data_IF_999722829612
#
_entry.id   IF_999722829612
#
_cell.length_a   1.000
_cell.length_b   1.000
_cell.length_c   1.000
_cell.angle_alpha   90.00
_cell.angle_beta   90.00
_cell.angle_gamma   90.00
#
_symmetry.space_group_name_H-M   'P 1'
#
loop_
_entity.id
_entity.type
_entity.pdbx_description
1 polymer ?
#
# COMPACT_ATOMS: atom_id res chain seq x y z
N UNK A 1 -6.23 -10.20 -21.65
CA UNK A 1 -5.79 -9.10 -22.27
C UNK A 1 -5.20 -7.95 -21.35
N UNK A 2 -5.98 -7.69 -20.07
CA UNK A 2 -5.32 -6.73 -19.22
C UNK A 2 -4.46 -7.11 -18.07
N UNK A 3 -4.42 -8.40 -17.72
CA UNK A 3 -2.82 -8.72 -17.17
C UNK A 3 -2.11 -9.21 -18.58
N UNK A 4 -2.20 -9.10 -19.81
CA UNK A 4 -1.07 -9.68 -20.67
C UNK A 4 -0.51 -8.15 -20.50
N UNK A 5 -1.03 -7.03 -20.71
CA UNK A 5 -0.63 -6.25 -21.00
C UNK A 5 -0.28 -5.36 -19.88
N UNK A 6 -0.74 -5.45 -18.44
CA UNK A 6 0.18 -5.22 -17.10
C UNK A 6 1.29 -5.66 -17.44
N UNK A 7 1.71 -6.68 -18.07
CA UNK A 7 3.09 -8.09 -17.78
C UNK A 7 3.59 -7.40 -18.81
N UNK A 8 3.05 -6.87 -20.18
CA UNK A 8 4.06 -6.83 -20.96
C UNK A 8 4.88 -5.20 -21.17
N UNK A 9 3.54 -4.35 -19.59
CA UNK A 9 4.22 -3.06 -19.34
C UNK A 9 5.83 -3.06 -18.44
N UNK A 10 6.15 -4.17 -18.22
CA UNK A 10 7.37 -4.42 -17.36
C UNK A 10 8.34 -4.15 -18.34
N UNK A 11 9.66 -3.17 -18.22
CA UNK A 11 10.83 -3.16 -18.99
C UNK A 11 11.36 -4.16 -18.92
N UNK A 12 11.94 -4.69 -19.67
CA UNK A 12 13.36 -5.31 -20.08
C UNK A 12 13.97 -5.30 -19.55
N UNK A 13 15.19 -6.13 -18.41
CA UNK A 13 16.12 -5.61 -17.85
C UNK A 13 17.36 -4.52 -18.87
N UNK A 14 17.80 -4.03 -18.21
CA UNK A 14 18.10 -3.07 -18.58
C UNK A 14 18.07 -2.21 -19.77
N UNK A 15 16.63 -1.75 -19.51
CA UNK A 15 15.88 -0.63 -20.68
C UNK A 15 15.09 -0.13 -19.79
N UNK A 16 15.00 1.32 -19.85
CA UNK A 16 13.52 2.08 -19.25
C UNK A 16 12.54 1.61 -19.57
N UNK A 17 11.19 2.45 -18.37
CA UNK A 17 10.12 2.08 -18.43
C UNK A 17 9.14 3.11 -19.43
N UNK A 18 8.83 2.06 -20.72
CA UNK A 18 8.56 2.96 -21.97
C UNK A 18 9.44 2.73 -23.47
N UNK A 19 10.80 2.43 -23.28
CA UNK A 19 11.08 1.73 -24.09
C UNK A 19 10.77 0.22 -25.10
N UNK A 20 9.56 0.18 -25.41
CA UNK A 20 8.82 -0.60 -25.64
C UNK A 20 9.31 -0.93 -27.16
N UNK A 21 10.13 0.08 -27.79
CA UNK A 21 9.80 -0.26 -29.53
C UNK A 21 11.26 -0.13 -29.90
N UNK A 22 12.22 -0.65 -29.07
CA UNK A 22 13.62 -0.23 -29.38
C UNK A 22 14.35 -2.11 -30.57
N UNK A 23 13.90 -1.45 -31.52
CA UNK A 23 14.39 -2.32 -32.96
C UNK A 23 13.56 -3.43 -33.44
N UNK A 24 12.47 -3.59 -33.44
CA UNK A 24 11.19 -4.47 -33.95
C UNK A 24 11.26 -5.92 -32.94
N UNK A 25 11.45 -5.59 -31.57
CA UNK A 25 11.63 -6.80 -30.89
C UNK A 25 10.33 -6.95 -30.41
N UNK A 26 10.08 -8.67 -30.03
CA UNK A 26 8.67 -9.00 -29.77
C UNK A 26 8.27 -8.56 -28.72
N UNK A 27 6.76 -8.10 -28.35
CA UNK A 27 6.08 -7.83 -27.15
C UNK A 27 6.53 -9.05 -25.85
N UNK A 28 7.08 -9.27 -24.81
CA UNK A 28 6.95 -10.07 -23.52
C UNK A 28 6.05 -9.71 -22.89
N UNK A 29 4.72 -10.62 -22.52
CA UNK A 29 4.70 -10.16 -21.24
C UNK A 29 5.00 -11.38 -20.25
N UNK A 30 6.08 -10.81 -19.25
CA UNK A 30 6.76 -11.99 -18.50
C UNK A 30 6.43 -11.18 -17.13
N UNK A 31 6.98 -12.67 -15.79
CA UNK A 31 6.69 -12.51 -15.05
C UNK A 31 7.67 -13.72 -13.65
N UNK A 32 8.54 -12.72 -13.30
CA UNK A 32 9.65 -13.55 -12.42
C UNK A 32 8.92 -14.32 -11.22
N UNK A 33 9.29 -15.21 -10.78
CA UNK A 33 9.13 -16.08 -9.76
C UNK A 33 10.16 -16.10 -8.71
N UNK A 34 10.47 -16.38 -7.36
CA UNK A 34 11.57 -16.88 -6.40
C UNK A 34 10.40 -17.49 -5.27
N UNK A 35 11.19 -18.94 -5.31
CA UNK A 35 10.94 -20.03 -3.92
C UNK A 35 11.26 -19.46 -2.60
N UNK A 36 10.53 -19.78 -1.59
CA UNK A 36 11.27 -19.71 -0.02
C UNK A 36 12.58 -19.86 -0.07
N UNK A 37 13.39 -19.96 0.72
CA UNK A 37 15.19 -19.91 0.30
C UNK A 37 15.76 -19.46 -0.68
N UNK A 38 15.62 -19.11 -1.72
CA UNK A 38 16.20 -19.06 -2.60
C UNK A 38 16.59 -20.64 -3.28
N UNK A 39 15.39 -21.06 -3.74
CA UNK A 39 15.85 -22.73 -4.19
C UNK A 39 15.57 -22.49 -5.23
N UNK A 40 14.70 -22.22 -5.88
CA UNK A 40 14.18 -21.83 -7.91
C UNK A 40 14.06 -20.47 -7.40
N UNK A 41 14.78 -20.24 -8.78
CA UNK A 41 14.55 -18.90 -9.50
C UNK A 41 14.18 -19.24 -10.84
N UNK A 42 12.47 -18.45 -10.96
CA UNK A 42 12.23 -18.86 -12.39
C UNK A 42 11.45 -17.64 -13.15
N UNK A 43 11.30 -17.29 -14.61
CA UNK A 43 10.99 -16.40 -15.57
C UNK A 43 10.43 -17.03 -16.45
N UNK A 44 8.90 -16.34 -16.52
CA UNK A 44 8.02 -16.78 -17.69
C UNK A 44 7.86 -15.87 -18.43
N UNK A 45 7.78 -15.85 -19.84
CA UNK A 45 7.67 -14.86 -20.70
C UNK A 45 6.46 -15.29 -22.04
N UNK A 46 5.63 -14.87 -22.07
CA UNK A 46 4.87 -14.99 -22.88
C UNK A 46 5.15 -14.19 -24.54
N UNK A 47 5.35 -14.37 -25.53
CA UNK A 47 4.91 -13.63 -27.02
C UNK A 47 3.70 -13.99 -27.58
N UNK A 48 3.51 -13.19 -28.22
CA UNK A 48 2.57 -13.41 -29.56
C UNK A 48 2.15 -14.93 -30.12
N UNK A 49 3.71 -15.82 -30.22
CA UNK A 49 3.38 -17.03 -30.81
C UNK A 49 4.68 -18.02 -30.09
N UNK A 50 5.21 -17.46 -28.68
CA UNK A 50 6.06 -18.46 -28.15
C UNK A 50 5.66 -18.40 -26.25
N UNK A 51 5.75 -19.10 -25.64
CA UNK A 51 5.86 -19.16 -24.28
C UNK A 51 7.19 -19.84 -24.19
N UNK A 52 8.32 -19.34 -22.90
CA UNK A 52 9.18 -19.63 -23.00
C UNK A 52 9.17 -20.01 -20.85
N UNK A 53 9.75 -20.79 -20.56
CA UNK A 53 9.73 -20.71 -19.01
C UNK A 53 11.40 -21.36 -19.05
N UNK A 54 11.99 -20.56 -18.04
CA UNK A 54 13.14 -20.62 -17.09
C UNK A 54 13.13 -20.81 -16.02
N UNK A 55 13.73 -22.03 -15.57
CA UNK A 55 14.27 -22.38 -14.29
C UNK A 55 15.34 -22.47 -14.06
N UNK A 56 16.08 -21.73 -13.31
CA UNK A 56 17.50 -22.30 -12.53
C UNK A 56 17.31 -22.58 -11.21
N UNK A 57 17.83 -23.44 -10.54
CA UNK A 57 17.75 -23.78 -9.40
C UNK A 57 18.54 -25.45 -9.13
N UNK A 58 18.81 -26.26 -8.05
CA UNK A 58 19.02 -27.03 -7.78
C UNK A 58 17.89 -28.64 -8.02
N UNK A 59 18.49 -29.71 -8.30
CA UNK A 59 17.78 -30.90 -8.12
C UNK A 59 17.77 -31.05 -7.02
N UNK A 60 18.13 -31.41 -5.85
CA UNK A 60 17.98 -31.42 -4.46
C UNK A 60 17.36 -30.50 -3.78
N UNK A 61 17.10 -29.37 -4.61
CA UNK A 61 16.58 -28.01 -3.51
C UNK A 61 17.07 -27.34 -2.47
N UNK A 62 18.74 -27.76 -2.93
CA UNK A 62 19.81 -26.68 -2.20
C UNK A 62 19.58 -25.49 -2.08
N UNK A 63 19.51 -24.18 -1.15
CA UNK A 63 19.22 -22.63 -1.54
C UNK A 63 20.48 -22.48 -2.54
N UNK A 64 20.03 -21.07 -3.62
CA UNK A 64 21.12 -20.52 -3.84
C UNK A 64 21.00 -19.41 -3.21
N UNK A 65 22.13 -18.90 -2.29
CA UNK A 65 21.59 -17.32 -1.58
C UNK A 65 21.90 -16.38 -2.50
N UNK A 66 21.48 -15.38 -2.44
CA UNK A 66 21.43 -14.02 -3.38
C UNK A 66 20.98 -14.59 -5.50
N UNK A 67 20.60 -15.65 -5.18
CA UNK A 67 20.43 -16.08 -6.72
C UNK A 67 18.19 -15.88 -6.83
N UNK A 68 17.98 -15.21 -7.52
CA UNK A 68 16.64 -15.49 -7.59
C UNK A 68 15.64 -14.94 -9.08
N UNK A 69 14.83 -14.74 -9.15
CA UNK A 69 14.12 -15.09 -10.53
C UNK A 69 14.80 -14.32 -11.71
N UNK A 70 14.71 -12.36 -11.04
CA UNK A 70 15.13 -11.27 -12.10
C UNK A 70 16.70 -11.12 -12.37
N UNK A 71 17.86 -11.98 -11.32
CA UNK A 71 18.43 -11.67 -11.66
C UNK A 71 19.57 -12.76 -12.04
N UNK A 72 18.84 -14.08 -12.18
CA UNK A 72 19.42 -15.68 -12.81
C UNK A 72 18.14 -15.59 -13.99
N UNK A 73 17.19 -16.01 -13.70
CA UNK A 73 16.38 -16.54 -14.74
C UNK A 73 15.84 -15.66 -15.81
N UNK A 74 15.84 -14.76 -15.74
CA UNK A 74 14.94 -13.61 -16.51
C UNK A 74 15.89 -13.24 -17.59
N UNK A 75 17.20 -12.75 -17.29
CA UNK A 75 18.00 -12.34 -18.62
C UNK A 75 18.36 -13.30 -19.59
N UNK A 76 18.45 -14.74 -18.62
CA UNK A 76 18.46 -16.06 -19.77
C UNK A 76 17.35 -16.57 -20.64
N UNK A 77 16.00 -16.02 -20.27
CA UNK A 77 14.48 -16.31 -20.46
C UNK A 77 14.51 -15.31 -21.71
N UNK A 78 15.04 -14.12 -21.61
CA UNK A 78 15.42 -12.77 -22.55
C UNK A 78 16.13 -13.42 -23.82
N UNK A 79 17.34 -13.68 -23.39
CA UNK A 79 18.23 -14.30 -24.41
C UNK A 79 17.75 -15.34 -25.27
N UNK A 80 16.73 -16.03 -24.85
CA UNK A 80 16.12 -17.09 -25.47
C UNK A 80 15.34 -16.95 -26.61
N UNK A 81 14.14 -16.04 -25.68
CA UNK A 81 13.13 -15.04 -26.97
C UNK A 81 14.11 -14.77 -28.07
N UNK A 82 15.00 -14.09 -28.14
CA UNK A 82 15.59 -12.82 -28.32
C UNK A 82 16.78 -13.79 -29.83
N UNK A 83 16.45 -15.03 -29.55
CA UNK A 83 17.43 -16.31 -30.14
C UNK A 83 15.62 -17.42 -31.43
N UNK A 84 14.33 -16.57 -30.65
CA UNK A 84 13.74 -17.42 -31.27
C UNK A 84 13.51 -16.66 -32.76
N UNK A 85 12.64 -17.81 -33.94
CA UNK A 85 12.45 -17.07 -35.02
C UNK A 85 11.42 -16.00 -35.11
N UNK A 86 11.81 -14.86 -35.61
CA UNK A 86 10.51 -13.48 -35.46
C UNK A 86 9.32 -14.18 -36.75
N UNK A 87 8.44 -13.43 -36.20
CA UNK A 87 7.02 -13.49 -36.83
C UNK A 87 6.54 -12.11 -36.97
N UNK A 88 5.75 -12.05 -38.09
CA UNK A 88 5.05 -10.73 -38.71
C UNK A 88 4.12 -10.54 -37.21
N UNK A 89 4.38 -9.14 -36.56
CA UNK A 89 3.79 -8.78 -36.12
C UNK A 89 3.74 -9.36 -34.21
N UNK A 90 4.95 -9.70 -34.00
CA UNK A 90 5.84 -10.02 -32.76
C UNK A 90 5.94 -8.46 -31.59
N UNK A 91 6.07 -7.74 -32.66
CA UNK A 91 6.42 -5.85 -31.70
C UNK A 91 4.65 -5.06 -31.70
N UNK A 92 3.63 -6.17 -32.38
CA UNK A 92 2.59 -5.05 -32.34
C UNK A 92 1.86 -5.81 -30.77
N UNK A 93 1.42 -4.54 -30.17
CA UNK A 93 0.12 -4.99 -29.04
C UNK A 93 -1.10 -5.19 -29.65
N UNK A 94 -1.51 -6.24 -28.63
CA UNK A 94 -2.79 -7.00 -29.00
C UNK A 94 -3.61 -6.07 -28.85
N UNK A 95 -5.09 -6.14 -30.17
CA UNK A 95 -5.92 -4.95 -29.91
C UNK A 95 -6.75 -5.38 -28.42
N UNK A 96 -7.18 -4.51 -27.83
CA UNK A 96 -8.06 -4.05 -26.60
C UNK A 96 -9.55 -5.02 -27.36
N UNK A 97 -9.88 -5.76 -26.50
CA UNK A 97 -11.21 -6.51 -26.35
C UNK A 97 -12.27 -5.53 -26.18
N UNK A 98 -13.50 -5.67 -27.19
CA UNK A 98 -14.63 -5.03 -26.88
C UNK A 98 -15.08 -4.78 -25.59
N UNK A 99 -15.14 -5.94 -24.11
CA UNK A 99 -15.09 -5.90 -23.33
C UNK A 99 -14.68 -5.16 -22.67
N UNK A 100 -13.10 -4.83 -23.11
CA UNK A 100 -12.15 -4.08 -21.87
C UNK A 100 -12.16 -2.61 -22.24
N UNK A 101 -12.69 -1.40 -21.34
CA UNK A 101 -12.18 0.18 -21.77
C UNK A 101 -11.12 0.86 -20.76
N UNK A 102 -10.83 1.32 -20.83
CA UNK A 102 -9.97 2.42 -20.89
C UNK A 102 -10.73 3.66 -19.64
N UNK A 103 -10.82 3.96 -18.69
CA UNK A 103 -11.30 4.84 -17.87
C UNK A 103 -10.81 5.51 -16.84
N UNK A 104 -10.98 6.67 -16.34
CA UNK A 104 -10.87 6.92 -15.17
C UNK A 104 -11.96 6.90 -13.91
N UNK A 105 -10.87 6.33 -13.01
CA UNK A 105 -11.07 6.50 -11.60
C UNK A 105 -10.48 6.94 -10.38
N UNK A 106 -11.75 7.19 -9.05
CA UNK A 106 -10.98 7.90 -8.23
C UNK A 106 -10.44 7.35 -7.44
N UNK A 107 -9.35 7.72 -6.88
CA UNK A 107 -8.83 7.05 -5.40
C UNK A 107 -9.51 7.86 -3.75
N UNK A 108 -9.45 7.16 -2.76
CA UNK A 108 -9.36 5.99 -2.63
C UNK A 108 -10.49 5.55 -2.66
N UNK A 109 -11.99 5.69 -3.17
CA UNK A 109 -12.86 4.53 -3.76
C UNK A 109 -12.81 4.15 -4.49
N UNK A 110 -12.27 4.17 -5.31
CA UNK A 110 -11.82 3.14 -6.91
C UNK A 110 -13.00 3.24 -8.23
N UNK A 111 -13.85 4.31 -7.86
CA UNK A 111 -15.22 4.55 -8.39
C UNK A 111 -14.91 4.86 -10.00
N UNK A 112 -16.12 5.06 -10.77
CA UNK A 112 -15.25 6.00 -11.93
C UNK A 112 -15.38 7.39 -11.40
N UNK A 113 -14.73 8.20 -12.29
CA UNK A 113 -14.69 9.63 -12.24
C UNK A 113 -15.62 10.39 -12.30
N UNK A 114 -16.82 9.92 -13.43
CA UNK A 114 -17.36 10.91 -14.41
C UNK A 114 -18.77 10.58 -13.04
N UNK A 115 -19.14 12.08 -12.45
CA UNK A 115 -20.36 12.38 -11.84
C UNK A 115 -20.00 12.48 -10.39
N UNK A 116 -18.39 11.92 -10.02
CA UNK A 116 -18.30 11.65 -8.59
C UNK A 116 -18.02 12.99 -8.20
N UNK A 117 -18.92 13.56 -7.01
CA UNK A 117 -18.16 15.02 -6.50
C UNK A 117 -16.47 15.49 -5.72
N UNK A 118 -15.94 15.79 -6.06
CA UNK A 118 -14.17 16.54 -5.85
C UNK A 118 -13.99 16.05 -4.57
N UNK A 119 -15.06 16.03 -3.80
CA UNK A 119 -15.03 15.39 -1.76
C UNK A 119 -14.57 13.52 -2.06
N UNK A 120 -15.11 12.96 -2.96
CA UNK A 120 -14.89 11.33 -3.08
C UNK A 120 -13.68 11.32 -4.32
N UNK A 121 -13.05 12.23 -4.88
CA UNK A 121 -12.43 12.02 -5.52
C UNK A 121 -11.00 12.41 -5.26
N UNK A 122 -9.78 12.20 -4.48
CA UNK A 122 -8.70 12.73 -3.96
C UNK A 122 -7.39 12.82 -5.28
N UNK A 123 -7.29 11.56 -6.42
CA UNK A 123 -6.76 11.39 -7.15
C UNK A 123 -7.20 10.42 -8.57
N UNK A 124 -6.89 10.94 -9.63
CA UNK A 124 -7.53 10.34 -10.71
C UNK A 124 -6.50 9.20 -11.20
N UNK A 125 -6.98 8.06 -11.58
CA UNK A 125 -5.76 6.97 -11.93
C UNK A 125 -6.62 6.64 -13.60
N UNK A 126 -5.92 6.01 -14.47
CA UNK A 126 -6.29 5.39 -15.50
C UNK A 126 -6.74 3.67 -15.47
N UNK A 127 -7.85 3.43 -15.57
CA UNK A 127 -7.59 2.03 -15.05
C UNK A 127 -8.29 1.11 -16.27
N UNK A 128 -8.06 -0.16 -16.70
CA UNK A 128 -8.89 -0.82 -16.86
C UNK A 128 -10.19 -1.43 -17.23
N UNK A 129 -11.24 -1.45 -17.30
CA UNK A 129 -12.29 -1.77 -16.68
C UNK A 129 -13.04 -2.89 -17.53
N UNK A 130 -13.55 -4.24 -16.91
CA UNK A 130 -13.77 -5.55 -17.70
C UNK A 130 -15.68 -5.16 -17.86
N UNK A 131 -16.49 -5.35 -18.60
CA UNK A 131 -17.49 -5.05 -18.82
C UNK A 131 -18.47 -4.08 -18.10
N UNK A 132 -17.39 -2.63 -18.16
CA UNK A 132 -17.95 -1.71 -17.44
C UNK A 132 -17.41 -1.67 -16.23
N UNK A 133 -17.50 -2.89 -15.46
CA UNK A 133 -17.15 -2.87 -13.72
C UNK A 133 -16.06 -2.59 -13.38
N UNK A 134 -16.33 -1.40 -12.04
CA UNK A 134 -14.62 -0.73 -11.85
C UNK A 134 -14.67 -1.68 -10.15
N UNK A 135 -13.45 -2.66 -10.29
CA UNK A 135 -13.76 -3.23 -8.68
C UNK A 135 -13.04 -2.23 -8.16
N UNK A 136 -14.05 -2.65 -6.67
CA UNK A 136 -13.61 -1.82 -5.40
C UNK A 136 -12.21 -1.76 -5.25
N UNK A 137 -11.34 -0.55 -4.41
CA UNK A 137 -9.73 -0.21 -4.79
C UNK A 137 -10.01 -1.13 -3.09
N UNK A 138 -10.85 -2.03 -2.11
CA UNK A 138 -10.63 -2.59 -1.07
C UNK A 138 -11.69 -3.27 -0.85
N UNK A 139 -11.44 -4.95 -1.39
CA UNK A 139 -12.27 -5.82 -0.70
C UNK A 139 -12.85 -5.87 0.43
N UNK A 140 -14.24 -6.00 0.31
CA UNK A 140 -15.09 -5.99 1.36
C UNK A 140 -14.69 -6.51 2.64
N UNK A 141 -14.07 -7.57 2.60
CA UNK A 141 -12.89 -8.61 3.81
C UNK A 141 -11.93 -7.69 4.87
N UNK A 142 -11.56 -6.84 3.91
CA UNK A 142 -10.24 -5.22 4.37
C UNK A 142 -11.51 -4.59 5.32
N UNK A 143 -12.47 -3.99 3.96
CA UNK A 143 -13.22 -2.86 4.18
C UNK A 143 -13.56 -2.71 6.13
N UNK A 144 -13.87 -3.88 6.22
CA UNK A 144 -14.07 -3.93 7.75
C UNK A 144 -13.27 -3.75 8.89
N UNK A 145 -11.63 -3.95 8.13
CA UNK A 145 -10.62 -3.72 9.33
C UNK A 145 -9.62 -2.20 8.98
N UNK A 146 -10.70 -1.86 7.53
CA UNK A 146 -9.21 -0.77 6.91
C UNK A 146 -10.68 0.70 6.94
N UNK A 147 -11.84 0.30 7.45
CA UNK A 147 -12.91 1.43 7.25
C UNK A 147 -12.68 1.82 5.65
N UNK A 148 -13.68 1.98 4.76
CA UNK A 148 -13.58 2.00 3.14
C UNK A 148 -14.01 3.10 3.08
N UNK A 149 -13.27 3.87 1.75
CA UNK A 149 -13.10 4.72 1.25
C UNK A 149 -14.23 6.17 1.28
N UNK A 150 -16.00 5.74 2.36
CA UNK A 150 -16.78 6.70 2.09
C UNK A 150 -17.11 6.73 3.46
N UNK A 151 -16.80 8.21 4.07
CA UNK A 151 -17.52 8.33 5.78
C UNK A 151 -18.71 9.52 5.29
N UNK A 152 -19.76 9.17 5.90
CA UNK A 152 -20.66 10.28 6.15
C UNK A 152 -20.50 10.73 7.40
N UNK A 153 -21.55 12.42 6.98
CA UNK A 153 -20.76 12.94 8.29
C UNK A 153 -22.14 14.62 8.28
N UNK A 154 -22.90 15.00 9.24
CA UNK A 154 -23.27 16.09 8.99
C UNK A 154 -22.45 17.28 9.15
N UNK A 155 -22.76 18.24 8.11
CA UNK A 155 -22.44 19.81 8.60
C UNK A 155 -23.38 20.76 8.22
N UNK A 156 -23.03 21.93 9.06
CA UNK A 156 -23.31 22.95 9.29
C UNK A 156 -23.78 23.63 7.63
N UNK A 157 -24.90 23.95 6.85
CA UNK A 157 -25.01 24.67 5.90
C UNK A 157 -24.10 25.36 5.88
N UNK A 158 -24.49 26.40 6.50
CA UNK A 158 -23.20 27.94 6.62
C UNK A 158 -22.00 28.10 6.73
N UNK A 159 -21.30 27.12 7.40
CA UNK A 159 -19.64 27.00 7.87
C UNK A 159 -19.51 25.80 6.97
N UNK A 160 -20.20 24.72 6.51
CA UNK A 160 -19.21 23.54 6.15
C UNK A 160 -18.28 22.55 7.17
N UNK A 161 -18.80 23.05 8.91
CA UNK A 161 -18.01 22.77 10.35
C UNK A 161 -18.69 20.89 10.27
N UNK A 162 -18.20 20.16 10.69
CA UNK A 162 -18.56 18.86 11.03
C UNK A 162 -19.81 19.03 12.10
N UNK A 163 -21.08 18.94 12.51
CA UNK A 163 -21.76 18.42 13.34
C UNK A 163 -21.85 17.84 14.16
N UNK A 164 -21.55 17.04 15.67
CA UNK A 164 -21.88 15.99 16.40
C UNK A 164 -23.19 15.51 16.19
N UNK A 165 -23.64 13.97 16.46
CA UNK A 165 -25.26 13.61 16.25
C UNK A 165 -25.33 13.66 17.75
N UNK A 166 -25.18 14.68 18.46
CA UNK A 166 -25.72 14.66 20.47
C UNK A 166 -25.96 16.46 19.93
N UNK A 167 -25.27 17.53 18.72
CA UNK A 167 -25.52 18.46 18.73
C UNK A 167 -26.65 19.04 17.64
N UNK A 168 -27.30 19.45 17.92
CA UNK A 168 -28.63 20.19 17.65
C UNK A 168 -28.52 22.01 17.16
N UNK A 169 -28.18 22.21 15.80
CA UNK A 169 -27.93 23.81 15.31
C UNK A 169 -29.32 24.32 15.09
N UNK A 170 -29.65 25.77 15.24
CA UNK A 170 -30.31 26.68 15.17
C UNK A 170 -30.58 26.87 13.51
N UNK A 171 -29.78 26.34 12.86
CA UNK A 171 -29.92 26.61 10.99
C UNK A 171 -29.25 25.08 10.36
N UNK A 172 -29.87 24.97 9.06
CA UNK A 172 -29.98 23.51 8.48
C UNK A 172 -28.54 22.68 8.68
N UNK A 173 -28.67 21.80 8.76
CA UNK A 173 -27.68 20.65 8.93
C UNK A 173 -27.73 20.03 7.65
N UNK A 174 -26.89 19.26 6.79
CA UNK A 174 -26.57 19.16 5.75
C UNK A 174 -25.64 17.64 5.90
N UNK A 175 -26.19 16.40 5.04
CA UNK A 175 -25.31 15.34 5.10
C UNK A 175 -24.36 15.25 3.93
N UNK A 176 -22.97 15.70 4.49
CA UNK A 176 -22.01 14.87 2.99
C UNK A 176 -21.56 13.87 3.63
N UNK A 177 -20.38 13.79 2.48
CA UNK A 177 -19.84 12.23 2.51
C UNK A 177 -18.10 12.86 1.99
N UNK A 178 -17.08 12.44 2.06
CA UNK A 178 -16.08 12.13 1.93
C UNK A 178 -15.15 10.86 2.20
N UNK A 179 -14.37 11.16 1.07
CA UNK A 179 -13.19 10.19 0.59
C UNK A 179 -12.44 9.79 1.67
N UNK A 180 -12.18 8.67 1.92
CA UNK A 180 -10.77 8.75 3.10
C UNK A 180 -10.31 7.01 2.85
N UNK A 181 -9.00 7.47 2.77
CA UNK A 181 -7.88 6.44 2.86
C UNK A 181 -7.75 5.67 4.25
N UNK A 182 -7.26 4.31 3.92
CA UNK A 182 -7.39 3.63 5.30
C UNK A 182 -5.88 4.02 5.87
N UNK A 183 -6.45 3.87 7.27
CA UNK A 183 -5.79 4.51 8.58
C UNK A 183 -4.40 3.64 8.40
N UNK A 184 -4.71 3.02 7.94
CA UNK A 184 -2.99 1.95 7.82
C UNK A 184 -1.56 2.73 6.90
N UNK A 185 -2.31 3.38 5.75
CA UNK A 185 -1.85 3.88 5.13
C UNK A 185 -1.35 5.76 5.15
N UNK A 186 -1.90 5.91 6.28
CA UNK A 186 -1.48 7.39 6.62
C UNK A 186 -0.18 7.74 7.01
N UNK A 187 0.81 6.91 7.64
CA UNK A 187 2.08 7.51 7.85
C UNK A 187 2.55 7.69 6.36
N UNK A 188 2.13 7.00 5.69
CA UNK A 188 3.48 6.95 4.03
C UNK A 188 2.26 7.93 2.95
N UNK A 189 1.31 8.59 3.54
CA UNK A 189 0.07 9.28 2.53
C UNK A 189 1.44 11.07 2.53
N UNK A 190 1.09 11.56 1.65
CA UNK A 190 1.07 13.05 1.54
C UNK A 190 0.62 13.77 2.59
N UNK A 191 1.36 14.91 3.12
CA UNK A 191 0.66 16.15 3.84
C UNK A 191 -0.82 16.06 3.52
N UNK A 192 -1.14 16.53 2.09
CA UNK A 192 -2.39 17.44 1.24
C UNK A 192 -3.25 15.80 1.33
N UNK A 193 -2.82 15.26 0.70
CA UNK A 193 -3.68 13.80 1.45
C UNK A 193 -4.28 13.50 2.39
N UNK A 194 -3.47 13.57 3.20
CA UNK A 194 -4.07 13.69 4.57
C UNK A 194 -5.13 14.68 4.86
N UNK A 195 -4.49 15.79 4.63
CA UNK A 195 -5.28 16.88 5.13
C UNK A 195 -7.03 16.62 4.16
N UNK A 196 -6.66 16.25 2.95
CA UNK A 196 -8.16 16.24 2.13
C UNK A 196 -8.99 14.71 2.57
N UNK A 197 -8.63 13.60 3.59
CA UNK A 197 -9.03 13.20 4.02
C UNK A 197 -9.47 13.37 5.77
N UNK A 198 -9.32 13.77 5.45
CA UNK A 198 -9.73 14.59 7.29
C UNK A 198 -11.37 15.17 7.36
N UNK A 199 -11.83 14.55 8.28
CA UNK A 199 -12.95 15.28 8.53
C UNK A 199 -13.18 16.74 9.14
N UNK A 200 -14.03 17.64 8.43
CA UNK A 200 -13.83 19.32 8.88
C UNK A 200 -13.92 19.12 10.40
N UNK A 201 -12.88 20.47 11.21
CA UNK A 201 -13.05 20.91 12.26
C UNK A 201 -14.86 20.59 12.68
N UNK A 202 -15.14 20.55 14.18
CA UNK A 202 -16.45 20.56 14.80
C UNK A 202 -16.69 22.00 14.63
N UNK A 203 -18.08 21.74 14.63
CA UNK A 203 -18.25 23.21 14.57
C UNK A 203 -18.21 23.91 15.70
N UNK A 204 -17.86 25.54 16.25
CA UNK A 204 -17.69 25.97 17.51
C UNK A 204 -18.91 25.77 18.39
N UNK A 205 -20.39 26.09 17.86
CA UNK A 205 -21.61 25.98 18.40
C UNK A 205 -22.12 24.62 18.65
N UNK A 206 -21.19 23.43 18.77
CA UNK A 206 -21.19 21.99 19.01
C UNK A 206 -20.32 21.67 19.78
N UNK A 207 -19.44 22.68 20.46
CA UNK A 207 -18.46 22.65 21.44
C UNK A 207 -19.38 21.42 23.05
N UNK A 208 -18.52 20.16 22.85
CA UNK A 208 -18.97 19.55 23.83
C UNK A 208 -18.13 20.31 25.29
N UNK A 209 -18.93 20.53 26.20
CA UNK A 209 -18.72 20.57 27.48
C UNK A 209 -18.03 19.51 27.94
N UNK A 210 -17.05 19.18 28.04
CA UNK A 210 -16.51 18.43 28.93
C UNK A 210 -15.73 17.40 28.69
N UNK A 211 -15.45 17.18 27.00
CA UNK A 211 -14.52 16.29 26.68
C UNK A 211 -13.09 16.55 26.52
N UNK A 212 -12.12 16.39 27.26
CA UNK A 212 -10.62 16.16 27.39
C UNK A 212 -9.94 16.41 25.87
N UNK A 213 -8.98 17.49 25.81
CA UNK A 213 -8.84 17.29 24.22
C UNK A 213 -7.77 15.99 24.28
N UNK A 214 -8.02 15.14 22.93
CA UNK A 214 -7.41 14.00 22.81
C UNK A 214 -6.28 14.15 22.93
N UNK A 215 -5.03 13.34 24.09
CA UNK A 215 -3.76 13.14 24.12
C UNK A 215 -3.70 12.87 22.87
N UNK A 216 -2.47 13.41 22.03
CA UNK A 216 -2.35 12.71 21.04
C UNK A 216 -1.48 11.49 21.16
N UNK A 217 -1.88 10.30 20.11
CA UNK A 217 -1.59 9.35 20.21
C UNK A 217 0.09 9.81 20.41
N UNK A 218 1.20 8.82 20.97
CA UNK A 218 2.21 8.74 21.51
C UNK A 218 2.99 7.55 21.72
N UNK A 219 4.35 7.06 21.32
CA UNK A 219 4.81 5.78 22.05
C UNK A 219 5.45 5.86 23.56
N UNK A 220 5.18 5.58 23.97
CA UNK A 220 5.81 5.27 25.25
C UNK A 220 7.39 3.88 25.52
N UNK A 221 8.51 4.40 26.30
CA UNK A 221 9.06 3.28 26.18
C UNK A 221 10.51 3.13 25.00
N UNK A 222 10.37 4.31 23.65
CA UNK A 222 10.98 4.65 22.84
C UNK A 222 11.15 5.83 22.46
N UNK A 223 12.59 6.62 22.35
CA UNK A 223 12.36 8.16 21.67
C UNK A 223 12.62 7.81 20.49
N UNK A 224 11.78 9.05 19.47
CA UNK A 224 12.88 9.27 18.37
C UNK A 224 14.34 9.63 17.94
N UNK A 225 14.77 9.32 17.27
CA UNK A 225 16.33 9.28 16.85
C UNK A 225 17.29 8.12 18.32
N UNK A 226 16.05 7.27 18.79
CA UNK A 226 16.96 6.03 19.57
C UNK A 226 17.75 6.15 19.11
N UNK A 227 19.30 5.37 19.97
CA UNK A 227 20.33 4.55 19.49
C UNK A 227 20.44 3.09 20.95
N UNK A 228 19.80 2.12 19.65
CA UNK A 228 19.94 0.79 20.93
C UNK A 228 20.99 0.12 21.04
N UNK A 229 21.94 -0.47 22.02
CA UNK A 229 23.07 -0.99 21.74
C UNK A 229 22.79 -2.47 22.47
N UNK A 230 23.27 -3.78 21.89
CA UNK A 230 23.09 -4.85 22.70
C UNK A 230 23.93 -5.04 23.85
N UNK A 231 23.50 -5.81 24.58
CA UNK A 231 24.53 -6.21 25.59
C UNK A 231 25.50 -6.99 24.86
N UNK A 232 27.11 -6.51 25.51
CA UNK A 232 28.16 -7.06 25.23
C UNK A 232 28.46 -8.82 25.84
N UNK A 233 28.54 -9.59 24.62
CA UNK A 233 28.06 -11.01 24.41
C UNK A 233 26.90 -11.51 24.28
N UNK A 234 26.10 -10.68 24.27
CA UNK A 234 24.57 -11.51 24.24
C UNK A 234 24.52 -11.79 22.92
N UNK A 235 23.58 -13.06 22.83
CA UNK A 235 23.00 -12.93 21.08
C UNK A 235 21.64 -13.11 21.18
N UNK A 236 20.79 -12.48 22.07
CA UNK A 236 19.46 -12.03 21.94
C UNK A 236 19.59 -10.25 21.77
N UNK A 237 18.77 -10.03 20.83
CA UNK A 237 18.41 -8.74 20.48
C UNK A 237 18.05 -7.79 21.60
N UNK A 238 17.92 -6.64 21.37
CA UNK A 238 17.49 -5.32 21.97
C UNK A 238 15.81 -5.67 22.90
N UNK A 239 15.18 -5.76 23.83
CA UNK A 239 14.17 -5.71 24.13
C UNK A 239 14.08 -5.04 25.16
N UNK A 240 12.82 -4.43 24.06
CA UNK A 240 11.86 -3.21 24.96
C UNK A 240 10.55 -3.43 25.39
N UNK A 241 10.17 -2.44 26.31
CA UNK A 241 9.04 -2.14 26.79
C UNK A 241 7.74 -1.32 26.47
N UNK A 242 7.29 -1.40 25.85
CA UNK A 242 6.66 -0.27 24.84
C UNK A 242 4.80 -0.39 25.10
N UNK A 243 4.74 1.08 25.14
CA UNK A 243 2.75 1.43 25.15
C UNK A 243 2.71 2.19 23.92
N UNK A 244 1.60 2.27 23.73
CA UNK A 244 0.96 3.64 22.88
C UNK A 244 -0.23 4.43 23.71
N UNK A 245 0.02 5.47 24.39
CA UNK A 245 -0.60 6.09 25.15
C UNK A 245 -1.46 7.32 24.10
N UNK A 246 -2.65 7.66 24.78
CA UNK A 246 -3.68 8.73 23.87
C UNK A 246 -4.44 8.13 23.14
N UNK A 247 -4.64 6.88 23.19
CA UNK A 247 -5.90 6.15 23.02
C UNK A 247 -6.16 5.20 23.52
N UNK A 248 -8.26 4.51 23.67
CA UNK A 248 -8.20 3.42 24.91
C UNK A 248 -8.49 2.38 23.72
N UNK A 249 -8.61 2.45 22.31
CA UNK A 249 -8.91 1.61 21.44
C UNK A 249 -7.35 0.43 20.96
N UNK A 250 -7.90 -0.31 19.59
CA UNK A 250 -7.36 -0.95 19.62
C UNK A 250 -6.08 -0.41 18.71
N UNK A 251 -4.70 -1.27 18.91
CA UNK A 251 -3.72 0.23 18.15
C UNK A 251 -2.45 -1.40 17.02
N UNK A 252 -2.42 -1.12 16.41
CA UNK A 252 -1.57 -2.18 15.42
C UNK A 252 -0.24 -1.40 15.47
N UNK A 253 0.92 -2.02 15.76
CA UNK A 253 2.16 -1.80 15.87
C UNK A 253 2.63 -2.29 14.69
N UNK A 254 3.74 -1.95 13.85
CA UNK A 254 4.10 -1.79 12.62
C UNK A 254 5.40 -1.98 12.80
N UNK A 255 6.68 -2.69 12.60
CA UNK A 255 7.76 -2.00 11.77
C UNK A 255 7.71 -2.32 10.88
N UNK A 256 9.15 -0.78 10.35
CA UNK A 256 8.86 -0.67 8.84
C UNK A 256 8.30 -1.56 8.16
N UNK A 257 6.91 -1.25 8.64
CA UNK A 257 5.75 -1.19 7.39
C UNK A 257 4.98 -2.75 7.87
N UNK A 258 5.84 -3.38 8.39
CA UNK A 258 5.02 -4.80 8.35
C UNK A 258 4.84 -4.68 9.85
N UNK A 259 3.15 -5.47 9.92
CA UNK A 259 2.71 -5.89 11.12
C UNK A 259 3.46 -6.64 11.86
N UNK A 260 3.59 -6.01 13.38
CA UNK A 260 4.12 -7.17 14.69
C UNK A 260 3.43 -7.12 15.04
N UNK A 261 2.41 -6.56 15.79
CA UNK A 261 1.20 -6.82 17.28
C UNK A 261 0.27 -6.10 17.32
N UNK A 262 -0.54 -6.50 18.01
CA UNK A 262 -1.76 -5.27 17.92
C UNK A 262 -1.60 -5.34 19.88
N UNK A 263 -2.05 -4.13 20.39
CA UNK A 263 -2.19 -4.03 22.00
C UNK A 263 -3.99 -3.46 21.96
N UNK A 264 -4.73 -2.80 23.16
CA UNK A 264 -5.29 -2.11 23.14
C UNK A 264 -5.11 -1.03 24.75
N UNK A 265 -5.86 0.25 24.36
CA UNK A 265 -5.08 1.21 25.25
C UNK A 265 -3.28 1.07 25.30
N UNK A 266 -3.36 1.61 26.78
CA UNK A 266 -2.19 2.19 27.00
C UNK A 266 -1.15 0.11 27.16
N UNK A 267 -2.21 -0.79 26.83
CA UNK A 267 -1.08 -2.25 27.18
C UNK A 267 0.12 -2.66 26.70
N UNK A 268 0.69 -3.19 27.44
CA UNK A 268 2.28 -3.29 27.61
C UNK A 268 2.45 -4.29 26.22
N UNK A 269 3.21 -3.80 24.99
CA UNK A 269 3.83 -4.78 24.48
C UNK A 269 5.15 -4.93 24.96
N UNK A 270 5.80 -6.36 25.16
CA UNK A 270 7.28 -6.47 24.92
C UNK A 270 7.71 -7.21 23.68
N UNK A 271 8.62 -6.52 23.27
CA UNK A 271 9.45 -7.05 21.81
C UNK A 271 10.84 -6.89 21.66
N UNK A 272 11.80 -7.71 21.29
CA UNK A 272 12.82 -7.96 20.81
C UNK A 272 12.98 -7.20 19.43
N UNK A 273 14.16 -6.38 19.43
CA UNK A 273 14.95 -5.69 18.17
C UNK A 273 16.49 -5.98 17.92
N UNK A 274 16.49 -7.51 17.01
CA UNK A 274 17.38 -8.54 16.74
C UNK A 274 18.02 -7.64 15.53
N UNK A 275 17.76 -7.25 14.41
CA UNK A 275 18.34 -6.93 13.25
C UNK A 275 19.17 -5.06 13.69
N UNK A 276 20.39 -5.16 13.42
CA UNK A 276 20.88 -3.81 13.16
C UNK A 276 20.37 -3.08 12.04
N UNK A 277 20.30 -1.73 12.44
CA UNK A 277 20.21 -0.95 11.01
C UNK A 277 19.01 0.58 11.82
N UNK A 278 18.78 0.80 10.71
CA UNK A 278 18.10 2.14 11.35
C UNK A 278 16.54 1.35 11.01
N UNK A 279 15.31 1.53 11.83
CA UNK A 279 14.29 1.34 11.77
C UNK A 279 13.35 2.18 12.49
N UNK A 280 11.72 1.76 11.91
CA UNK A 280 10.77 3.10 12.07
C UNK A 280 9.92 1.72 12.61
N UNK A 281 9.07 2.20 13.67
CA UNK A 281 8.05 1.80 14.51
C UNK A 281 7.18 2.70 14.61
N UNK A 282 5.86 2.51 14.21
CA UNK A 282 4.55 2.73 14.04
C UNK A 282 3.57 2.27 14.55
N UNK A 283 2.89 2.86 15.42
CA UNK A 283 1.72 2.68 16.45
C UNK A 283 0.52 3.55 15.67
N UNK A 284 -0.80 2.67 15.33
CA UNK A 284 -1.64 2.89 14.54
C UNK A 284 -2.96 2.91 15.21
N UNK A 285 -3.76 3.49 15.89
CA UNK A 285 -5.05 3.44 16.60
C UNK A 285 -6.15 3.12 15.63
N UNK A 286 -7.12 2.38 16.13
CA UNK A 286 -8.37 1.76 14.97
C UNK A 286 -9.12 3.30 14.54
N UNK A 287 -8.89 4.35 15.12
CA UNK A 287 -9.89 6.03 14.89
C UNK A 287 -9.16 6.48 13.81
N UNK A 288 -7.60 5.37 13.39
CA UNK A 288 -6.83 6.57 12.36
C UNK A 288 -6.01 7.50 13.08
N UNK A 289 -5.76 7.81 14.11
CA UNK A 289 -4.76 8.36 14.85
C UNK A 289 -3.45 7.50 14.94
N UNK A 290 -2.00 7.97 14.59
CA UNK A 290 -0.75 7.40 14.55
C UNK A 290 0.01 8.26 14.76
N UNK A 291 1.12 7.31 15.61
CA UNK A 291 2.77 8.11 15.80
C UNK A 291 3.73 7.76 14.92
N UNK A 292 4.72 7.36 14.91
CA UNK A 292 6.03 7.07 14.40
C UNK A 292 7.45 7.40 15.36
N UNK A 293 7.87 6.65 15.53
CA UNK A 293 9.61 6.70 15.89
C UNK A 293 10.58 5.87 14.62
N UNK A 294 11.74 6.81 14.97
CA UNK A 294 12.64 6.07 14.04
C UNK A 294 13.84 6.04 15.25
N UNK A 295 14.24 4.75 15.09
CA UNK A 295 15.85 4.45 15.71
C UNK A 295 16.70 3.60 15.69
N UNK A 296 17.93 3.48 16.06
CA UNK A 296 19.09 2.79 15.19
C UNK A 296 19.35 1.54 16.38
N UNK A 297 19.30 0.15 15.68
CA UNK A 297 20.35 -0.89 16.38
C UNK A 297 20.82 -1.07 15.97
N UNK A 298 22.31 -0.77 16.91
CA UNK A 298 23.83 -1.15 16.99
C UNK A 298 24.01 -2.40 16.41
N UNK A 299 25.12 -3.23 15.72
CA UNK A 299 25.73 -4.33 15.75
C UNK A 299 26.49 -4.99 17.41
#
# INVERSE_FOLDING_TARGET
>A
WIVREMLESNPRPGYSVGTFDVGGRPRVAWKTGTSYGYRDAWAIGSTRHYTVGVWVGRPDGTPLPGQYGAVTALPLMFEVVDSLPRQRGDSAAAPMPASVSQEDICWPTGERAEGLPAALCQRLMPAYLLEGAAPPTFPEREARRWQPGRQRYLADARTGLRVSADCRLPHEEVAREIARWPALLSPWLSKATREASQLPALSPDCRDDGREASVALHIDGLNDGATLARAPNSEHGVRLQLRALGSEQAVDWLLDGRWIAQTRGAQLMQREFAEPGAHTLTALAADGAWTQVRFNVLR
#
